data_IF_453160997522
#
_entry.id   IF_453160997522
#
_cell.length_a   1.000
_cell.length_b   1.000
_cell.length_c   1.000
_cell.angle_alpha   90.00
_cell.angle_beta   90.00
_cell.angle_gamma   90.00
#
_symmetry.space_group_name_H-M   'P 1'
#
loop_
_entity.id
_entity.type
_entity.pdbx_description
1 polymer ?
#
# COMPACT_ATOMS: atom_id res chain seq x y z
N UNK A 1 -2.56 30.76 41.81
CA UNK A 1 -3.20 31.49 40.87
C UNK A 1 -4.35 30.85 39.66
N UNK A 2 -5.39 30.69 39.54
CA UNK A 2 -5.70 29.78 39.13
C UNK A 2 -6.92 30.41 38.29
N UNK A 3 -6.30 30.02 36.98
CA UNK A 3 -7.21 30.11 35.70
C UNK A 3 -8.85 29.05 35.20
N UNK A 4 -9.43 30.02 35.53
CA UNK A 4 -11.11 29.04 35.59
C UNK A 4 -11.52 28.70 34.22
N UNK A 5 -12.06 27.90 33.95
CA UNK A 5 -12.99 27.47 32.99
C UNK A 5 -14.28 28.09 32.73
N UNK A 6 -14.79 28.51 31.54
CA UNK A 6 -15.88 29.42 31.43
C UNK A 6 -17.25 29.01 30.39
N UNK A 7 -17.77 28.12 29.96
CA UNK A 7 -18.72 28.04 29.44
C UNK A 7 -19.52 29.12 29.00
N UNK A 8 -19.78 29.27 27.58
CA UNK A 8 -21.22 30.51 27.37
C UNK A 8 -22.41 29.71 26.80
N UNK A 9 -23.31 29.07 27.78
CA UNK A 9 -24.59 29.05 27.19
C UNK A 9 -25.62 30.05 26.19
N UNK A 10 -25.83 29.42 25.25
CA UNK A 10 -27.43 30.19 24.36
C UNK A 10 -28.15 30.68 25.52
N UNK A 11 -28.68 32.06 25.06
CA UNK A 11 -30.06 32.55 25.40
C UNK A 11 -30.65 32.88 23.87
N UNK A 12 -31.62 32.23 23.61
CA UNK A 12 -32.55 32.37 22.40
C UNK A 12 -33.95 33.22 23.16
N UNK A 13 -33.82 34.62 22.72
CA UNK A 13 -35.11 35.42 22.59
C UNK A 13 -35.57 35.91 21.55
N UNK A 14 -36.65 35.30 21.33
CA UNK A 14 -37.66 35.39 20.63
C UNK A 14 -39.03 36.66 21.31
N UNK A 15 -39.03 37.83 20.55
CA UNK A 15 -39.99 38.24 20.73
C UNK A 15 -39.87 40.03 20.14
N UNK A 16 -41.63 40.22 19.32
CA UNK A 16 -41.98 41.41 18.54
C UNK A 16 -42.59 41.46 17.39
N UNK A 17 -44.30 41.16 17.79
CA UNK A 17 -44.92 41.79 16.42
C UNK A 17 -44.72 42.76 15.71
N UNK A 18 -44.89 42.96 14.59
CA UNK A 18 -45.84 44.23 13.39
C UNK A 18 -45.95 44.15 12.08
N UNK A 19 -46.97 44.26 11.82
CA UNK A 19 -47.52 44.28 10.28
C UNK A 19 -46.99 44.68 8.88
N UNK A 20 -46.53 44.31 8.15
CA UNK A 20 -45.85 45.12 6.79
C UNK A 20 -45.34 43.95 5.63
N UNK A 21 -45.96 44.23 4.37
CA UNK A 21 -46.14 43.48 3.44
C UNK A 21 -44.70 43.69 3.14
N UNK A 22 -44.25 42.03 2.48
CA UNK A 22 -43.45 42.50 1.20
C UNK A 22 -41.58 42.34 1.76
N UNK A 23 -41.19 40.66 1.99
CA UNK A 23 -40.40 40.56 1.42
C UNK A 23 -40.49 38.86 1.16
N UNK A 24 -40.86 38.01 0.07
CA UNK A 24 -40.40 36.33 0.30
C UNK A 24 -38.51 36.12 0.50
N UNK A 25 -38.60 36.17 1.60
CA UNK A 25 -37.01 35.56 1.61
C UNK A 25 -37.58 33.60 1.77
N UNK A 26 -37.64 33.70 0.36
CA UNK A 26 -37.80 32.15 0.21
C UNK A 26 -36.50 31.57 0.78
N UNK A 27 -35.92 31.18 1.77
CA UNK A 27 -34.75 30.45 2.47
C UNK A 27 -34.06 29.63 1.54
N UNK A 28 -33.04 30.44 1.17
CA UNK A 28 -31.67 30.37 0.32
C UNK A 28 -31.94 29.02 0.69
N UNK A 29 -31.82 27.61 -0.31
CA UNK A 29 -31.58 26.31 -0.46
C UNK A 29 -30.59 26.57 0.30
N UNK A 30 -30.51 25.23 1.66
CA UNK A 30 -29.49 25.31 2.59
C UNK A 30 -28.27 24.73 1.58
N UNK A 31 -27.02 25.35 1.03
CA UNK A 31 -26.13 24.49 0.55
C UNK A 31 -26.30 23.15 0.66
N UNK A 32 -26.63 22.32 -0.29
CA UNK A 32 -26.32 20.72 -0.10
C UNK A 32 -24.88 20.50 0.21
N UNK A 33 -24.67 19.55 1.13
CA UNK A 33 -23.47 19.46 1.85
C UNK A 33 -22.58 18.46 1.05
N UNK A 34 -21.07 18.71 0.40
CA UNK A 34 -20.75 17.59 -0.40
C UNK A 34 -20.10 16.44 0.49
N UNK A 35 -20.29 15.19 0.34
CA UNK A 35 -19.78 14.36 1.45
C UNK A 35 -19.08 13.33 0.15
N UNK A 36 -17.60 13.40 0.51
CA UNK A 36 -16.54 12.72 -0.07
C UNK A 36 -16.23 11.15 0.47
N UNK A 37 -16.25 10.15 -0.16
CA UNK A 37 -15.71 8.91 0.84
C UNK A 37 -15.29 8.22 0.60
N UNK A 38 -14.15 7.94 1.26
CA UNK A 38 -12.76 7.19 1.01
C UNK A 38 -13.31 5.98 1.14
N UNK A 39 -13.36 5.29 0.19
CA UNK A 39 -13.22 3.31 0.28
C UNK A 39 -12.79 2.52 0.37
N UNK A 40 -12.11 1.36 0.20
CA UNK A 40 -11.33 0.93 -0.39
C UNK A 40 -11.68 -0.38 -1.02
N UNK A 41 -11.11 -0.48 -2.06
CA UNK A 41 -11.46 -1.02 -3.15
C UNK A 41 -12.30 -2.57 -3.33
N UNK A 42 -11.79 -3.45 -2.09
CA UNK A 42 -12.32 -4.55 -1.78
C UNK A 42 -13.45 -4.52 -1.27
N UNK A 43 -13.66 -3.56 -0.13
CA UNK A 43 -15.22 -3.16 0.56
C UNK A 43 -16.24 -3.01 -0.71
N UNK A 44 -15.64 -1.95 -1.66
CA UNK A 44 -16.46 -1.61 -2.91
C UNK A 44 -16.67 -2.20 -3.40
N UNK A 45 -15.96 -3.37 -4.21
CA UNK A 45 -16.17 -4.43 -5.21
C UNK A 45 -17.36 -5.19 -4.01
N UNK A 46 -17.16 -5.46 -2.88
CA UNK A 46 -18.86 -6.32 -2.09
C UNK A 46 -19.62 -5.90 -2.31
N UNK A 47 -19.91 -4.53 -2.32
CA UNK A 47 -21.01 -3.49 -2.10
C UNK A 47 -21.77 -4.27 -3.25
N UNK A 48 -23.33 -4.73 -3.04
CA UNK A 48 -24.51 -4.71 -3.87
C UNK A 48 -25.52 -4.01 -3.52
N UNK A 49 -25.83 -3.07 -5.05
CA UNK A 49 -27.06 -2.48 -4.83
C UNK A 49 -27.63 -2.26 -6.18
N UNK A 50 -28.64 -2.01 -6.57
CA UNK A 50 -29.42 -1.18 -7.57
C UNK A 50 -28.83 -0.41 -7.81
N UNK A 51 -28.99 0.23 -9.19
CA UNK A 51 -27.52 1.57 -9.84
C UNK A 51 -26.77 1.70 -9.41
N UNK A 52 -25.95 0.81 -8.82
CA UNK A 52 -24.15 0.99 -8.89
C UNK A 52 -23.52 1.82 -10.43
N UNK A 53 -23.99 1.11 -11.89
CA UNK A 53 -23.35 1.85 -12.77
C UNK A 53 -23.66 3.71 -12.89
N UNK A 54 -24.82 4.00 -11.85
CA UNK A 54 -24.87 5.54 -12.26
C UNK A 54 -24.01 5.75 -10.96
N UNK A 55 -23.27 5.69 -9.98
CA UNK A 55 -22.14 6.05 -9.30
C UNK A 55 -20.65 5.90 -10.06
N UNK A 56 -20.81 5.14 -11.30
CA UNK A 56 -19.44 5.30 -12.27
C UNK A 56 -18.75 6.46 -12.15
N UNK A 57 -19.32 7.91 -12.54
CA UNK A 57 -19.36 9.27 -13.32
C UNK A 57 -18.65 9.89 -11.73
N UNK A 58 -18.74 9.69 -10.63
CA UNK A 58 -18.44 10.08 -9.37
C UNK A 58 -17.81 9.45 -8.42
N UNK A 59 -17.15 8.43 -9.31
CA UNK A 59 -15.72 7.31 -8.51
C UNK A 59 -14.93 7.86 -9.07
N UNK A 60 -13.78 8.39 -8.60
CA UNK A 60 -12.14 8.38 -8.91
C UNK A 60 -11.19 7.46 -7.96
N UNK A 61 -10.48 6.63 -8.77
CA UNK A 61 -9.59 5.52 -8.09
C UNK A 61 -8.39 6.21 -7.58
N UNK A 62 -7.82 6.25 -6.88
CA UNK A 62 -6.65 6.45 -5.90
C UNK A 62 -5.64 5.78 -6.54
N UNK A 63 -4.81 6.08 -7.05
CA UNK A 63 -3.62 5.53 -7.60
C UNK A 63 -2.11 6.24 -8.17
N UNK A 64 -1.64 5.07 -7.16
CA UNK A 64 -0.25 6.25 -6.81
C UNK A 64 0.70 5.87 -8.29
N UNK A 65 1.59 6.94 -8.56
CA UNK A 65 2.65 6.81 -9.17
C UNK A 65 3.84 6.54 -8.80
N UNK A 66 4.94 5.88 -9.03
CA UNK A 66 6.18 5.81 -8.52
C UNK A 66 7.02 7.28 -8.36
N UNK A 67 6.74 8.15 -9.30
CA UNK A 67 6.98 9.14 -9.14
C UNK A 67 6.19 10.33 -7.97
N UNK A 68 4.88 10.06 -8.04
CA UNK A 68 4.11 10.56 -6.71
C UNK A 68 4.54 9.93 -5.40
N UNK A 69 4.75 8.90 -5.30
CA UNK A 69 5.47 7.88 -4.02
C UNK A 69 6.73 9.00 -3.68
N UNK A 70 7.50 9.21 -4.45
CA UNK A 70 8.91 10.06 -3.64
C UNK A 70 8.75 10.98 -3.59
N UNK A 71 7.86 11.98 -4.29
CA UNK A 71 7.18 13.70 -3.70
C UNK A 71 6.57 13.17 -2.55
N UNK A 72 5.87 12.37 -1.69
CA UNK A 72 5.60 12.14 -0.49
C UNK A 72 6.74 11.96 0.32
N UNK A 73 7.88 11.51 0.12
CA UNK A 73 9.13 11.50 0.89
C UNK A 73 9.55 12.63 0.74
N UNK A 74 9.99 13.13 -0.06
CA UNK A 74 10.22 14.36 -0.23
C UNK A 74 9.23 15.92 0.30
N UNK A 75 8.35 15.57 0.35
CA UNK A 75 7.93 16.48 0.66
C UNK A 75 8.03 16.36 2.66
N UNK A 76 7.84 15.01 3.17
CA UNK A 76 8.24 15.30 4.23
C UNK A 76 9.74 15.81 4.91
N UNK A 77 10.46 15.65 3.65
CA UNK A 77 11.88 15.67 3.85
C UNK A 77 12.31 17.27 4.56
N UNK A 78 11.52 18.27 3.23
CA UNK A 78 11.26 19.44 3.35
C UNK A 78 10.63 19.81 4.46
N UNK A 79 9.33 19.45 4.94
CA UNK A 79 8.68 19.96 6.03
C UNK A 79 9.59 19.52 7.57
N UNK A 80 10.69 18.23 7.45
CA UNK A 80 11.43 18.41 8.94
C UNK A 80 12.59 19.01 8.39
N UNK A 81 13.06 19.12 7.81
CA UNK A 81 14.50 20.16 7.55
C UNK A 81 14.34 21.98 7.78
N UNK A 82 13.12 21.91 6.71
CA UNK A 82 12.98 23.68 6.23
C UNK A 82 13.52 23.99 5.48
N UNK A 83 13.91 22.94 4.63
CA UNK A 83 14.46 23.74 3.37
C UNK A 83 13.36 23.18 2.06
N UNK A 84 13.43 23.77 1.55
CA UNK A 84 12.21 24.01 0.22
C UNK A 84 12.68 23.43 -0.70
N UNK A 85 14.54 23.66 -1.19
CA UNK A 85 15.06 22.97 -1.87
C UNK A 85 15.24 21.31 -2.17
N UNK A 86 15.15 21.22 -0.44
CA UNK A 86 15.53 19.60 -0.22
C UNK A 86 14.89 17.90 -1.10
N UNK A 87 15.90 17.13 -1.67
CA UNK A 87 15.08 16.48 -2.13
C UNK A 87 15.13 14.69 -1.78
N UNK A 88 15.11 13.92 -2.54
CA UNK A 88 15.08 13.07 -1.81
C UNK A 88 17.05 12.38 -1.99
N UNK A 89 17.55 13.08 -2.33
CA UNK A 89 19.29 12.44 -2.90
C UNK A 89 19.65 13.77 -1.86
N UNK A 90 19.25 14.60 -1.09
CA UNK A 90 19.25 15.82 0.04
C UNK A 90 19.24 14.52 1.43
N UNK A 91 18.38 13.50 1.83
CA UNK A 91 18.80 12.65 2.75
C UNK A 91 19.28 11.24 2.62
N UNK A 92 18.81 10.79 1.33
CA UNK A 92 19.06 9.35 0.81
C UNK A 92 20.62 9.15 -0.18
N UNK A 93 20.97 8.19 -0.19
CA UNK A 93 22.45 7.64 -0.90
C UNK A 93 22.26 7.87 -2.72
N UNK A 94 23.00 8.94 -3.11
CA UNK A 94 22.71 9.93 -4.68
C UNK A 94 24.00 8.95 -5.28
N UNK A 95 23.22 7.55 -5.66
CA UNK A 95 24.31 6.50 -6.13
C UNK A 95 23.78 5.42 -6.82
N UNK A 96 24.63 4.10 -7.29
CA UNK A 96 23.55 3.23 -7.90
C UNK A 96 23.26 2.13 -6.96
N UNK A 97 22.87 1.84 -6.58
CA UNK A 97 22.16 0.50 -5.60
C UNK A 97 23.08 -0.91 -6.88
N UNK A 98 22.34 -2.01 -5.70
CA UNK A 98 22.27 -3.42 -7.04
C UNK A 98 21.49 -3.01 -8.46
N UNK A 99 22.30 -3.81 -9.02
CA UNK A 99 21.10 -3.84 -10.42
C UNK A 99 21.13 -2.42 -11.28
N UNK A 100 22.11 -1.20 -10.99
CA UNK A 100 22.52 0.15 -10.65
C UNK A 100 21.15 0.94 -10.91
N UNK A 101 19.89 0.34 -9.48
CA UNK A 101 19.18 0.84 -9.40
C UNK A 101 19.45 2.62 -8.84
N UNK A 102 18.71 3.41 -9.13
CA UNK A 102 18.88 4.19 -7.82
C UNK A 102 18.03 4.85 -6.51
N UNK A 103 18.61 4.72 -5.04
CA UNK A 103 17.88 4.13 -4.11
C UNK A 103 16.21 4.67 -4.26
N UNK A 104 15.62 5.53 -4.49
CA UNK A 104 14.33 5.90 -4.73
C UNK A 104 14.19 4.82 -5.59
N UNK A 105 14.06 4.53 -6.47
CA UNK A 105 13.98 3.06 -7.36
C UNK A 105 13.88 1.64 -7.09
N UNK A 106 15.01 1.60 -6.17
CA UNK A 106 15.69 0.45 -5.50
C UNK A 106 14.36 -0.21 -4.45
N UNK A 107 14.17 1.53 -3.63
CA UNK A 107 12.92 1.29 -2.07
C UNK A 107 11.68 1.22 -2.92
N UNK A 108 10.84 1.61 -4.12
CA UNK A 108 9.63 1.51 -4.38
C UNK A 108 9.77 0.02 -5.03
N UNK A 109 10.91 -0.36 -6.06
CA UNK A 109 10.22 -2.15 -6.10
C UNK A 109 10.38 -3.29 -4.91
N UNK A 110 10.84 -2.66 -3.54
CA UNK A 110 10.24 -3.67 -2.53
C UNK A 110 8.93 -3.00 -1.70
N UNK A 111 8.61 -1.89 -2.19
CA UNK A 111 7.20 -1.39 -1.88
C UNK A 111 5.97 -1.65 -2.62
N UNK A 112 4.26 -1.88 -1.98
CA UNK A 112 3.54 -2.75 -2.77
C UNK A 112 2.85 -1.40 -3.58
N UNK A 113 3.63 -0.10 -3.91
CA UNK A 113 2.42 1.03 -4.05
C UNK A 113 2.18 2.06 -3.43
N UNK A 114 2.05 1.67 -2.46
CA UNK A 114 1.37 2.62 -1.44
C UNK A 114 2.47 4.25 -0.56
N UNK A 115 1.67 5.08 0.02
CA UNK A 115 2.43 5.87 0.69
C UNK A 115 2.89 5.47 1.60
N UNK A 116 2.21 4.51 2.58
CA UNK A 116 2.48 4.38 3.91
C UNK A 116 3.57 3.19 3.76
N UNK A 117 3.79 2.13 2.43
CA UNK A 117 4.72 1.57 2.54
C UNK A 117 6.40 2.10 2.56
N UNK A 118 6.11 2.95 1.22
CA UNK A 118 7.58 3.94 1.21
C UNK A 118 7.94 4.14 2.09
N UNK A 119 7.30 5.02 3.07
CA UNK A 119 7.67 5.83 3.97
C UNK A 119 8.16 4.56 5.20
N UNK A 120 7.50 3.35 5.65
CA UNK A 120 7.93 2.52 6.60
C UNK A 120 9.05 2.29 6.07
N UNK A 121 9.54 1.86 5.01
CA UNK A 121 11.00 1.95 4.43
C UNK A 121 11.74 2.79 4.61
N UNK A 122 11.36 3.67 4.05
CA UNK A 122 12.40 4.77 4.37
C UNK A 122 12.76 5.85 5.93
N UNK A 123 11.77 5.07 7.01
CA UNK A 123 11.41 5.15 8.02
C UNK A 123 12.98 4.34 8.59
N UNK A 124 12.76 3.25 8.24
CA UNK A 124 13.88 2.43 8.97
C UNK A 124 15.07 2.36 8.30
N UNK A 125 15.48 2.76 7.09
CA UNK A 125 16.74 2.88 6.82
C UNK A 125 17.04 4.47 7.09
N UNK A 126 16.07 5.27 7.43
CA UNK A 126 16.63 6.40 8.68
C UNK A 126 17.38 5.91 9.65
N UNK A 127 16.31 5.06 10.57
CA UNK A 127 17.30 4.51 12.20
C UNK A 127 18.40 3.35 11.65
N UNK A 128 18.79 2.60 10.68
CA UNK A 128 19.44 2.18 10.30
C UNK A 128 21.22 3.01 9.90
N UNK A 129 20.90 4.16 9.33
CA UNK A 129 21.50 5.26 8.72
C UNK A 129 22.15 5.84 10.87
N UNK A 130 20.91 6.33 11.50
CA UNK A 130 21.36 6.60 12.72
C UNK A 130 21.78 5.88 13.84
N UNK A 131 21.75 4.49 13.94
CA UNK A 131 22.18 3.39 14.68
C UNK A 131 23.98 3.52 14.05
N UNK A 132 24.22 3.90 12.89
CA UNK A 132 25.33 3.85 12.53
C UNK A 132 25.99 5.04 12.54
N UNK A 133 25.07 6.06 12.69
CA UNK A 133 25.67 7.40 13.22
C UNK A 133 26.27 8.12 11.73
N UNK A 134 25.57 7.86 10.30
CA UNK A 134 25.54 8.47 9.44
C UNK A 134 25.02 9.65 9.21
N UNK A 135 25.47 10.75 8.47
CA UNK A 135 24.90 11.80 8.25
C UNK A 135 23.84 12.17 7.31
N UNK A 136 23.64 10.93 6.67
CA UNK A 136 22.78 10.56 5.31
C UNK A 136 22.34 9.09 5.03
N UNK A 137 21.40 8.79 4.73
CA UNK A 137 20.88 7.33 4.60
C UNK A 137 21.76 6.59 3.11
N UNK A 138 22.66 5.76 3.64
CA UNK A 138 24.07 5.18 2.54
C UNK A 138 23.15 4.06 2.21
N UNK A 139 23.93 3.48 1.10
CA UNK A 139 23.38 2.55 0.21
C UNK A 139 23.13 0.51 1.18
N UNK A 140 24.16 1.03 1.97
CA UNK A 140 24.44 -0.16 3.26
C UNK A 140 23.31 -0.28 4.42
N UNK A 141 22.67 1.42 4.53
CA UNK A 141 22.10 1.43 5.45
C UNK A 141 20.25 0.71 4.81
N UNK A 142 19.87 1.44 3.82
CA UNK A 142 18.64 0.67 3.14
C UNK A 142 18.69 -0.73 2.87
N UNK A 143 19.89 -1.01 2.94
CA UNK A 143 20.23 -2.87 2.94
C UNK A 143 19.64 -3.22 3.81
N UNK A 144 20.38 -2.47 4.97
CA UNK A 144 20.19 -3.83 6.70
C UNK A 144 18.53 -3.14 6.89
N UNK A 145 18.08 -1.81 6.36
CA UNK A 145 16.46 -2.05 6.94
C UNK A 145 15.74 -3.06 6.39
N UNK A 146 15.99 -3.94 5.15
CA UNK A 146 15.15 -4.79 4.00
C UNK A 146 14.55 -5.61 5.23
N UNK A 147 15.28 -6.35 5.96
CA UNK A 147 14.97 -7.70 6.99
C UNK A 147 13.48 -6.93 7.36
N UNK A 148 13.78 -5.89 8.07
CA UNK A 148 12.73 -5.16 9.03
C UNK A 148 11.61 -4.67 8.31
N UNK A 149 11.83 -3.77 7.52
CA UNK A 149 10.79 -3.40 6.33
C UNK A 149 10.28 -4.79 6.21
N UNK A 150 11.16 -6.15 5.38
CA UNK A 150 9.81 -7.52 5.21
C UNK A 150 9.18 -8.06 6.18
N UNK A 151 9.92 -8.01 6.99
CA UNK A 151 8.97 -8.01 8.53
C UNK A 151 7.74 -7.30 8.86
N UNK A 152 7.60 -6.40 8.96
CA UNK A 152 6.95 -5.40 8.93
C UNK A 152 5.63 -5.69 7.69
N UNK A 153 5.89 -5.83 6.68
CA UNK A 153 4.93 -5.96 5.41
C UNK A 153 4.32 -7.52 5.84
N UNK A 154 5.31 -8.27 6.47
CA UNK A 154 4.15 -9.68 6.76
C UNK A 154 3.57 -9.98 7.88
N UNK A 155 3.67 -8.63 9.10
CA UNK A 155 3.15 -8.60 9.97
C UNK A 155 1.56 -7.89 9.70
N UNK A 156 1.91 -6.76 8.47
CA UNK A 156 0.53 -6.41 8.05
C UNK A 156 -0.35 -6.93 7.07
N UNK A 157 0.24 -8.67 6.30
CA UNK A 157 -0.35 -9.21 5.33
C UNK A 157 -1.14 -10.07 6.58
N UNK A 158 -0.38 -10.28 8.07
CA UNK A 158 -1.33 -11.27 8.29
C UNK A 158 -2.57 -10.82 8.84
N UNK A 159 -2.91 -9.45 9.24
CA UNK A 159 -4.03 -8.83 9.73
C UNK A 159 -4.84 -8.91 8.81
N UNK A 160 -4.22 -8.38 7.23
CA UNK A 160 -5.13 -8.53 6.08
C UNK A 160 -5.59 -10.03 5.39
N UNK A 161 -4.86 -10.85 5.56
CA UNK A 161 -5.10 -12.41 4.75
C UNK A 161 -5.81 -13.58 5.93
N UNK A 162 -5.26 -13.70 7.01
CA UNK A 162 -5.52 -14.58 8.17
C UNK A 162 -7.35 -14.71 8.24
N UNK A 163 -7.84 -13.53 8.35
CA UNK A 163 -9.11 -13.61 8.33
C UNK A 163 -9.61 -14.57 7.23
N UNK A 164 -9.33 -14.57 6.38
CA UNK A 164 -9.73 -14.59 4.65
C UNK A 164 -9.20 -16.71 4.60
N UNK A 165 -8.43 -17.15 5.20
CA UNK A 165 -7.60 -18.42 5.00
C UNK A 165 -8.05 -19.14 6.00
N UNK A 166 -7.77 -20.70 5.79
CA UNK A 166 -7.88 -21.10 7.17
C UNK A 166 -6.48 -21.54 8.24
N UNK A 167 -5.69 -21.71 7.40
CA UNK A 167 -4.43 -21.24 8.07
C UNK A 167 -3.53 -20.26 7.34
N UNK A 168 -3.16 -19.30 7.90
CA UNK A 168 -2.26 -18.13 7.27
C UNK A 168 -0.28 -18.75 7.62
N UNK A 169 -0.09 -19.68 8.93
CA UNK A 169 0.82 -19.78 8.69
C UNK A 169 1.36 -21.22 8.24
N UNK A 170 0.47 -22.20 7.84
CA UNK A 170 0.61 -23.26 6.76
C UNK A 170 0.60 -22.27 5.35
N UNK A 171 0.32 -21.33 4.59
CA UNK A 171 0.32 -20.31 3.38
C UNK A 171 1.88 -19.46 3.80
N UNK A 172 2.08 -18.98 5.07
CA UNK A 172 3.62 -18.59 5.25
C UNK A 172 4.75 -19.88 4.86
N UNK A 173 4.55 -20.67 5.44
CA UNK A 173 5.23 -21.91 5.24
C UNK A 173 5.47 -22.39 3.85
N UNK A 174 4.11 -22.36 3.31
CA UNK A 174 4.54 -22.91 1.96
C UNK A 174 5.27 -22.28 1.02
N UNK A 175 5.11 -20.67 1.12
CA UNK A 175 5.88 -19.77 0.44
C UNK A 175 7.30 -19.86 1.24
N UNK A 176 7.82 -19.90 2.21
CA UNK A 176 9.05 -20.21 2.33
C UNK A 176 9.48 -21.63 1.50
N UNK A 177 8.84 -22.62 1.84
CA UNK A 177 9.13 -24.14 0.85
C UNK A 177 9.23 -23.81 -0.88
N UNK A 178 8.81 -22.95 -1.05
CA UNK A 178 9.24 -22.39 -2.40
C UNK A 178 10.78 -22.41 -2.93
N UNK A 179 11.25 -21.52 -1.41
CA UNK A 179 13.22 -21.22 -1.81
C UNK A 179 13.24 -20.38 -2.90
N UNK A 180 12.47 -20.05 -3.79
CA UNK A 180 12.61 -18.74 -4.82
C UNK A 180 11.68 -18.55 -5.13
N UNK A 181 11.67 -17.05 -5.35
CA UNK A 181 10.35 -16.50 -6.11
C UNK A 181 9.37 -16.92 -7.17
N UNK A 182 10.35 -17.49 -8.35
CA UNK A 182 9.38 -17.97 -9.03
C UNK A 182 8.77 -19.07 -9.36
N UNK A 183 7.37 -19.05 -9.52
CA UNK A 183 6.87 -20.58 -9.30
C UNK A 183 5.96 -20.90 -10.18
N UNK A 184 5.49 -22.29 -10.30
CA UNK A 184 3.97 -22.44 -11.18
C UNK A 184 3.10 -23.49 -10.15
N UNK A 185 1.65 -22.98 -10.81
CA UNK A 185 0.45 -23.39 -9.89
C UNK A 185 0.89 -24.84 -9.38
N UNK A 186 1.88 -25.75 -9.86
CA UNK A 186 2.31 -26.79 -9.46
C UNK A 186 3.43 -27.45 -8.58
N UNK A 187 4.02 -26.13 -8.22
CA UNK A 187 4.73 -25.86 -7.40
C UNK A 187 3.99 -25.39 -6.08
N UNK A 188 3.00 -24.70 -6.23
CA UNK A 188 2.23 -23.97 -5.38
C UNK A 188 1.60 -25.05 -4.33
N UNK A 189 0.60 -26.07 -5.44
CA UNK A 189 -0.29 -27.36 -4.87
C UNK A 189 0.76 -28.05 -4.21
N UNK A 190 1.91 -28.46 -4.69
CA UNK A 190 3.02 -29.62 -4.15
C UNK A 190 3.16 -28.94 -2.65
N UNK A 191 3.76 -27.86 -2.88
CA UNK A 191 4.21 -27.02 -0.88
C UNK A 191 2.81 -26.90 -0.37
N UNK A 192 2.05 -26.58 -1.22
CA UNK A 192 0.96 -25.97 0.35
C UNK A 192 0.28 -27.39 0.68
N UNK A 193 0.36 -28.82 -0.24
CA UNK A 193 -0.22 -29.92 -0.06
C UNK A 193 0.93 -30.24 1.11
N UNK A 194 2.14 -30.12 0.98
CA UNK A 194 3.13 -30.67 1.90
C UNK A 194 3.12 -29.87 3.31
N UNK A 195 2.29 -28.76 3.57
CA UNK A 195 1.89 -28.05 5.06
C UNK A 195 0.78 -28.16 5.09
N UNK A 196 0.11 -29.17 4.61
CA UNK A 196 -1.48 -29.92 5.19
C UNK A 196 -2.98 -28.99 4.85
N UNK A 197 -2.16 -28.04 3.70
CA UNK A 197 -3.08 -27.46 2.88
C UNK A 197 -3.75 -28.34 1.98
N UNK A 198 -5.53 -28.65 1.92
CA UNK A 198 -5.74 -29.05 0.57
C UNK A 198 -5.89 -28.20 -0.74
N UNK A 199 -6.41 -29.01 -1.65
CA UNK A 199 -6.60 -28.14 -3.05
C UNK A 199 -7.41 -26.79 -2.85
N UNK A 200 -8.38 -26.59 -2.60
CA UNK A 200 -9.18 -25.57 -2.03
C UNK A 200 -8.21 -25.05 -1.52
N UNK A 201 -7.98 -24.62 -0.36
CA UNK A 201 -8.15 -24.07 0.88
C UNK A 201 -6.46 -23.40 0.16
N UNK A 202 -5.25 -24.56 -0.48
CA UNK A 202 -4.43 -23.96 -1.22
C UNK A 202 -4.74 -22.74 -2.84
N UNK A 203 -5.65 -22.86 -3.29
CA UNK A 203 -6.26 -22.42 -4.17
C UNK A 203 -6.75 -20.60 -3.98
N UNK A 204 -7.42 -20.76 -2.51
CA UNK A 204 -7.91 -19.48 -1.94
C UNK A 204 -6.84 -19.14 -1.52
N UNK A 205 -5.93 -19.81 -0.76
CA UNK A 205 -4.87 -19.05 -0.23
C UNK A 205 -3.99 -18.04 -1.08
N UNK A 206 -3.60 -18.60 -2.48
CA UNK A 206 -3.16 -17.86 -3.89
C UNK A 206 -4.08 -16.71 -4.24
N UNK A 207 -5.09 -17.16 -4.19
CA UNK A 207 -6.21 -16.06 -4.66
C UNK A 207 -6.01 -14.79 -4.38
N UNK A 208 -6.23 -14.97 -2.25
CA UNK A 208 -5.67 -14.11 -1.71
C UNK A 208 -4.48 -13.51 -1.29
N UNK A 209 -2.77 -13.64 -1.81
CA UNK A 209 -2.10 -13.51 -2.04
C UNK A 209 -1.66 -12.79 -3.37
N UNK A 210 -2.59 -12.98 -4.51
CA UNK A 210 -2.59 -12.14 -5.52
C UNK A 210 -3.32 -10.88 -5.13
N UNK A 211 -4.84 -10.70 -4.76
CA UNK A 211 -5.12 -9.76 -3.87
C UNK A 211 -4.65 -8.66 -3.42
N UNK A 212 -3.60 -9.47 -2.53
CA UNK A 212 -2.70 -8.55 -1.13
C UNK A 212 -1.18 -7.75 -2.28
N UNK A 213 -1.67 -8.53 -3.75
CA UNK A 213 0.18 -8.00 -4.07
C UNK A 213 0.86 -8.65 -3.93
N UNK A 214 1.24 -9.97 -2.81
CA UNK A 214 1.99 -10.96 -2.55
C UNK A 214 2.63 -11.58 -3.58
N UNK A 215 1.61 -11.77 -4.27
CA UNK A 215 1.81 -12.88 -5.50
C UNK A 215 1.60 -11.62 -6.99
N UNK A 216 2.25 -11.88 -7.89
CA UNK A 216 1.93 -11.40 -9.19
C UNK A 216 2.39 -12.02 -10.25
N UNK A 217 1.98 -11.34 -11.12
CA UNK A 217 2.77 -12.60 -12.39
C UNK A 217 3.81 -12.55 -13.29
N UNK A 218 4.79 -13.53 -13.74
CA UNK A 218 5.96 -13.41 -14.19
C UNK A 218 5.84 -13.27 -15.54
N UNK A 219 5.89 -12.14 -16.61
CA UNK A 219 5.86 -12.36 -17.97
C UNK A 219 7.04 -12.28 -18.64
N UNK A 220 7.07 -13.53 -19.18
CA UNK A 220 9.02 -14.04 -19.90
C UNK A 220 8.91 -13.40 -21.55
N UNK A 221 9.72 -12.68 -21.72
CA UNK A 221 9.26 -12.22 -22.99
C UNK A 221 8.39 -11.38 -23.60
N UNK A 222 9.17 -10.83 -24.41
CA UNK A 222 8.53 -9.51 -25.24
C UNK A 222 9.82 -8.90 -26.57
N UNK A 223 8.93 -8.21 -26.90
CA UNK A 223 10.28 -7.38 -28.43
C UNK A 223 11.49 -7.09 -27.91
N UNK A 224 11.57 -6.74 -26.60
CA UNK A 224 13.10 -6.25 -26.51
C UNK A 224 13.88 -7.17 -25.58
N UNK A 225 13.06 -8.60 -25.00
CA UNK A 225 13.90 -9.30 -24.37
C UNK A 225 13.65 -8.90 -22.87
N UNK A 226 13.80 -9.64 -21.86
CA UNK A 226 13.88 -9.49 -20.32
C UNK A 226 12.68 -10.46 -20.15
N UNK A 227 12.40 -10.17 -17.99
CA UNK A 227 11.39 -10.74 -17.94
C UNK A 227 10.54 -9.75 -16.60
N UNK A 228 9.41 -9.41 -17.09
CA UNK A 228 8.95 -8.11 -16.04
C UNK A 228 7.80 -9.13 -15.05
N UNK A 229 7.64 -8.50 -13.94
CA UNK A 229 6.29 -8.37 -12.63
C UNK A 229 5.57 -7.68 -13.00
N UNK A 230 3.99 -8.12 -12.84
CA UNK A 230 2.70 -7.32 -12.69
C UNK A 230 2.46 -7.64 -11.64
N UNK A 231 2.07 -6.90 -10.31
CA UNK A 231 1.62 -7.32 -9.28
C UNK A 231 0.15 -6.00 -9.50
N UNK A 232 -1.32 -6.95 -8.43
CA UNK A 232 -2.08 -6.02 -8.62
C UNK A 232 -2.56 -4.92 -8.25
N UNK A 233 -1.70 -4.25 -7.51
CA UNK A 233 -1.53 -2.87 -6.89
C UNK A 233 -1.26 -1.72 -8.14
N UNK A 234 -0.53 -2.58 -9.46
CA UNK A 234 -0.09 -1.83 -11.03
C UNK A 234 -0.99 -2.19 -11.69
N UNK A 235 -2.46 -3.22 -11.54
CA UNK A 235 -3.07 -3.40 -12.34
C UNK A 235 -4.13 -4.27 -11.90
N UNK A 236 -5.22 -3.31 -11.53
CA UNK A 236 -6.66 -4.76 -10.52
C UNK A 236 -6.90 -5.26 -11.44
N UNK A 237 -7.00 -5.52 -12.90
CA UNK A 237 -7.62 -6.45 -13.58
C UNK A 237 -6.61 -8.03 -13.89
N UNK A 238 -5.63 -7.88 -13.14
CA UNK A 238 -4.21 -8.93 -13.58
C UNK A 238 -4.88 -10.06 -12.39
N UNK A 239 -5.16 -11.02 -12.99
CA UNK A 239 -5.72 -12.48 -12.78
C UNK A 239 -4.00 -13.20 -13.34
N UNK A 240 -3.70 -14.56 -12.70
CA UNK A 240 -2.99 -15.36 -13.13
C UNK A 240 -3.69 -16.56 -13.49
N UNK A 241 -2.61 -16.63 -15.35
CA UNK A 241 -3.07 -17.62 -15.99
C UNK A 241 -2.69 -19.04 -15.58
N UNK A 242 -3.04 -20.22 -15.55
CA UNK A 242 -2.65 -21.51 -15.25
C UNK A 242 -1.65 -22.25 -15.53
N UNK A 243 -1.34 -21.43 -17.05
CA UNK A 243 -0.04 -21.55 -17.55
C UNK A 243 1.02 -20.44 -16.93
N UNK A 244 0.57 -19.48 -16.36
CA UNK A 244 1.81 -18.41 -16.55
C UNK A 244 2.57 -18.78 -15.42
N UNK A 245 3.23 -18.37 -15.23
CA UNK A 245 4.94 -18.37 -13.86
C UNK A 245 4.26 -17.12 -13.30
N UNK A 246 4.67 -16.93 -12.00
CA UNK A 246 4.06 -16.69 -11.32
C UNK A 246 4.75 -15.71 -10.03
N UNK A 247 5.20 -14.95 -9.17
CA UNK A 247 6.27 -14.32 -8.77
C UNK A 247 5.91 -13.99 -7.56
N UNK A 248 6.53 -13.90 -6.25
CA UNK A 248 6.52 -13.61 -5.15
C UNK A 248 7.31 -11.89 -5.41
N UNK A 249 6.67 -11.18 -4.54
CA UNK A 249 6.67 -9.37 -4.50
C UNK A 249 8.24 -9.74 -3.72
N UNK A 250 9.17 -8.60 -4.39
CA UNK A 250 10.56 -8.30 -3.62
C UNK A 250 10.18 -7.53 -2.41
N UNK A 251 8.91 -7.51 -1.22
CA UNK A 251 8.74 -6.61 -0.12
C UNK A 251 8.89 -7.70 1.16
N UNK A 252 8.69 -9.39 0.88
CA UNK A 252 8.37 -10.32 1.70
C UNK A 252 9.91 -11.27 1.23
N UNK A 253 10.10 -10.61 0.42
CA UNK A 253 11.70 -11.95 0.09
C UNK A 253 12.79 -11.79 1.30
N UNK A 254 13.01 -11.32 1.81
CA UNK A 254 14.09 -10.97 3.11
C UNK A 254 13.48 -12.02 4.12
N UNK A 255 12.64 -11.94 4.74
CA UNK A 255 11.96 -12.06 5.89
C UNK A 255 11.64 -13.92 5.28
N UNK A 256 10.91 -13.87 4.52
CA UNK A 256 10.62 -15.29 3.91
C UNK A 256 12.23 -15.94 3.49
N UNK A 257 13.14 -15.30 3.02
CA UNK A 257 13.98 -16.18 2.20
C UNK A 257 14.45 -16.92 1.54
N UNK A 258 13.69 -16.26 0.30
CA UNK A 258 13.46 -16.61 -1.08
C UNK A 258 14.49 -15.47 -2.07
N UNK A 259 14.77 -16.72 -2.81
CA UNK A 259 15.86 -15.89 -3.76
C UNK A 259 15.14 -15.76 -5.12
N UNK A 260 15.82 -15.15 -6.29
CA UNK A 260 15.38 -14.43 -7.44
C UNK A 260 16.52 -16.02 -8.07
N UNK A 261 15.08 -16.49 -9.42
CA UNK A 261 15.48 -17.45 -9.88
C UNK A 261 16.61 -17.12 -11.08
#
# INVERSE_FOLDING_TARGET
MTFGTGLLKRKILSRGTESGSAVNLIPRAAASATVILFLRTDIWQQVSFNDRNKMSQDIGYLLWADEQLVTVIEARIKSSSGDESADWYSVFFDGEMRQRARSSTYILKRTMGRPRDIFAYASFALEEAKRAGHESVLAEDIYASESRFSRHVLDELTDEIAPSVSDFASVLATLKALNRRSFGWSDWFEKAGAQGLDESEARQALEQLFEASVVGVLEVGGGGGGSRSRYRYQDNYLQPREDALMQVHLAVTKELGLKDS
#
